data_IF_036278462132
#
_entry.id   IF_036278462132
#
_cell.length_a   1.000
_cell.length_b   1.000
_cell.length_c   1.000
_cell.angle_alpha   90.00
_cell.angle_beta   90.00
_cell.angle_gamma   90.00
#
_symmetry.space_group_name_H-M   'P 1'
#
loop_
_entity.id
_entity.type
_entity.pdbx_description
1 polymer ?
#
# COMPACT_ATOMS: atom_id res chain seq x y z
N UNK A 1 27.76 19.97 -40.02
CA UNK A 1 28.34 18.57 -38.91
C UNK A 1 28.33 18.39 -38.13
N UNK A 2 28.85 19.51 -36.88
CA UNK A 2 28.99 19.53 -35.75
C UNK A 2 27.32 19.93 -34.97
N UNK A 3 26.49 20.24 -35.31
CA UNK A 3 25.35 20.88 -34.72
C UNK A 3 24.54 19.53 -34.67
N UNK A 4 24.84 18.66 -35.83
CA UNK A 4 23.89 17.13 -35.62
C UNK A 4 24.69 16.22 -34.96
N UNK A 5 25.58 16.44 -34.26
CA UNK A 5 26.80 15.25 -33.80
C UNK A 5 26.22 15.90 -32.33
N UNK A 6 25.77 17.21 -32.30
CA UNK A 6 25.50 17.78 -30.75
C UNK A 6 24.41 17.62 -30.23
N UNK A 7 22.98 17.08 -31.26
CA UNK A 7 21.92 17.00 -31.50
C UNK A 7 21.56 15.92 -30.87
N UNK A 8 22.47 14.74 -31.54
CA UNK A 8 22.67 13.65 -31.61
C UNK A 8 23.32 13.10 -30.01
N UNK A 9 23.75 13.82 -29.48
CA UNK A 9 24.79 13.36 -28.25
C UNK A 9 23.61 13.80 -26.99
N UNK A 10 22.97 15.07 -27.47
CA UNK A 10 21.86 15.88 -26.38
C UNK A 10 20.71 14.69 -26.35
N UNK A 11 19.95 13.96 -27.20
CA UNK A 11 19.45 13.20 -27.03
C UNK A 11 19.37 11.63 -26.09
N UNK A 12 20.79 11.49 -26.33
CA UNK A 12 20.57 10.11 -26.05
C UNK A 12 21.62 10.56 -24.70
N UNK A 13 21.95 11.48 -24.46
CA UNK A 13 22.11 11.65 -22.91
C UNK A 13 21.07 11.99 -22.18
N UNK A 14 20.13 12.73 -22.75
CA UNK A 14 18.59 12.67 -22.45
C UNK A 14 17.88 11.50 -22.41
N UNK A 15 17.82 10.64 -23.02
CA UNK A 15 17.70 9.15 -23.06
C UNK A 15 18.15 8.36 -21.32
N UNK A 16 19.55 8.59 -21.44
CA UNK A 16 20.02 7.91 -20.02
C UNK A 16 19.45 8.53 -18.95
N UNK A 17 19.39 9.84 -19.07
CA UNK A 17 18.85 10.24 -17.67
C UNK A 17 17.32 10.42 -17.70
N UNK A 18 16.39 10.30 -18.41
CA UNK A 18 15.48 9.69 -18.05
C UNK A 18 15.63 8.12 -17.40
N UNK A 19 15.65 7.54 -18.17
CA UNK A 19 15.67 6.14 -18.06
C UNK A 19 16.54 5.89 -15.91
N UNK A 20 17.43 6.58 -15.78
CA UNK A 20 18.24 6.62 -14.86
C UNK A 20 16.71 7.03 -13.74
N UNK A 21 16.06 8.22 -14.21
CA UNK A 21 14.91 8.77 -13.03
C UNK A 21 13.91 7.72 -12.70
N UNK A 22 13.68 7.17 -14.20
CA UNK A 22 12.27 6.43 -13.96
C UNK A 22 13.03 4.82 -13.26
N UNK A 23 14.20 4.52 -13.10
CA UNK A 23 14.84 2.97 -12.61
C UNK A 23 14.74 3.94 -10.80
N UNK A 24 15.17 4.79 -10.25
CA UNK A 24 15.01 5.15 -9.02
C UNK A 24 13.30 5.31 -8.55
N UNK A 25 12.63 5.68 -9.38
CA UNK A 25 11.41 6.25 -9.08
C UNK A 25 10.79 4.87 -8.98
N UNK A 26 10.74 3.77 -10.04
CA UNK A 26 10.42 2.66 -9.38
C UNK A 26 11.19 1.83 -8.63
N UNK A 27 11.99 1.68 -8.73
CA UNK A 27 12.49 1.49 -6.79
C UNK A 27 12.09 2.01 -5.91
N UNK A 28 11.24 3.38 -5.62
CA UNK A 28 10.85 3.89 -4.49
C UNK A 28 9.50 3.24 -4.48
N UNK A 29 8.68 3.47 -5.69
CA UNK A 29 7.45 2.68 -5.67
C UNK A 29 7.20 1.03 -5.29
N UNK A 30 8.36 0.59 -5.74
CA UNK A 30 8.09 -1.36 -5.15
C UNK A 30 8.66 -1.41 -3.82
N UNK A 31 9.66 -0.40 -2.90
CA UNK A 31 9.68 -0.38 -1.73
C UNK A 31 8.61 0.29 -1.21
N UNK A 32 8.00 1.07 -1.70
CA UNK A 32 6.47 1.55 -0.99
C UNK A 32 5.32 0.28 -0.92
N UNK A 33 5.15 -0.20 -1.84
CA UNK A 33 4.24 -1.21 -2.53
C UNK A 33 4.53 -2.44 -1.26
N UNK A 34 6.15 -3.07 -1.00
CA UNK A 34 5.88 -3.72 -0.24
C UNK A 34 5.97 -3.77 1.02
N UNK A 35 6.50 -2.33 1.76
CA UNK A 35 6.21 -2.45 2.58
C UNK A 35 4.35 -2.29 3.36
N UNK A 36 3.56 -1.10 2.59
CA UNK A 36 2.46 -1.62 2.50
C UNK A 36 1.46 -2.79 2.22
N UNK A 37 2.06 -3.76 1.68
CA UNK A 37 1.45 -4.85 1.54
C UNK A 37 1.74 -5.73 2.73
N UNK A 38 3.05 -5.35 2.88
CA UNK A 38 3.79 -6.38 4.36
C UNK A 38 3.13 -5.79 5.97
N UNK A 39 2.53 -4.41 5.87
CA UNK A 39 1.70 -4.04 6.93
C UNK A 39 0.24 -4.28 6.90
N UNK A 40 -0.17 -4.84 5.54
CA UNK A 40 -1.51 -5.24 5.90
C UNK A 40 -1.68 -6.50 6.05
N UNK A 41 -0.94 -7.52 5.08
CA UNK A 41 -0.92 -8.51 5.64
C UNK A 41 0.02 -9.03 7.25
N UNK A 42 0.51 -8.14 7.86
CA UNK A 42 0.93 -8.28 9.36
C UNK A 42 -0.33 -7.90 10.33
N UNK A 43 -0.85 -6.88 9.82
CA UNK A 43 -2.24 -6.40 10.66
C UNK A 43 -3.08 -7.63 10.52
N UNK A 44 -3.47 -8.51 9.35
CA UNK A 44 -4.42 -9.45 9.69
C UNK A 44 -3.96 -10.67 9.95
N UNK A 45 -2.73 -10.88 10.81
CA UNK A 45 -2.39 -12.67 11.39
C UNK A 45 -2.37 -12.10 12.97
N UNK A 46 -1.77 -10.78 13.49
CA UNK A 46 -1.70 -10.24 14.66
C UNK A 46 -3.22 -10.74 14.89
N UNK A 47 -2.98 -11.27 16.61
CA UNK A 47 -4.32 -11.02 17.24
C UNK A 47 -4.82 -9.46 17.78
N UNK A 48 -3.85 -8.65 18.09
CA UNK A 48 -3.89 -7.29 18.27
C UNK A 48 -3.50 -6.65 17.10
N UNK A 49 -4.23 -5.98 16.52
CA UNK A 49 -3.89 -4.96 15.52
C UNK A 49 -3.17 -3.67 15.45
N UNK A 50 -1.79 -4.12 15.88
CA UNK A 50 -0.79 -2.89 15.89
C UNK A 50 -0.25 -3.35 14.40
N UNK A 51 -0.69 -2.17 13.34
CA UNK A 51 -0.10 -2.03 12.82
C UNK A 51 1.93 -1.27 12.83
N UNK A 52 2.26 -2.33 11.86
CA UNK A 52 3.91 -1.50 12.40
C UNK A 52 4.09 0.05 11.92
N UNK A 53 5.01 0.76 12.65
CA UNK A 53 5.15 1.83 12.47
C UNK A 53 5.54 2.20 10.77
N UNK A 54 4.23 3.00 10.27
CA UNK A 54 4.78 3.48 8.98
C UNK A 54 6.53 3.84 9.00
N UNK A 55 7.45 3.25 7.62
CA UNK A 55 8.37 4.08 7.65
C UNK A 55 8.37 5.48 7.48
N UNK A 56 9.22 6.79 8.63
CA UNK A 56 8.88 7.85 8.62
C UNK A 56 8.50 8.63 7.16
N UNK A 57 9.33 8.47 5.74
CA UNK A 57 9.54 8.71 4.88
C UNK A 57 7.76 8.53 4.59
N UNK A 58 7.07 7.79 4.80
CA UNK A 58 5.51 7.23 4.42
C UNK A 58 4.61 7.86 5.47
N UNK A 59 5.01 8.22 6.66
CA UNK A 59 4.26 8.38 8.04
C UNK A 59 3.18 9.64 7.91
N UNK A 60 3.60 10.92 6.89
CA UNK A 60 3.48 11.94 6.49
C UNK A 60 1.74 11.31 5.52
N UNK A 61 2.51 10.79 4.50
CA UNK A 61 1.54 10.66 2.94
C UNK A 61 1.02 9.50 3.31
N UNK A 62 0.60 8.77 4.08
CA UNK A 62 -0.02 7.33 4.14
C UNK A 62 -0.75 7.64 5.50
N UNK A 63 -2.22 7.25 5.55
CA UNK A 63 -3.69 7.36 6.26
C UNK A 63 -3.57 5.90 6.35
N UNK A 64 -4.13 5.10 7.62
CA UNK A 64 -5.00 4.14 7.41
C UNK A 64 -6.34 4.48 8.92
N UNK A 65 -7.17 4.40 8.59
CA UNK A 65 -8.53 4.65 9.39
C UNK A 65 -8.78 3.33 9.18
N UNK A 66 -9.54 2.38 10.44
CA UNK A 66 -10.59 1.41 10.81
C UNK A 66 -12.11 1.62 10.80
N UNK A 67 -12.66 1.25 9.73
CA UNK A 67 -13.79 1.35 9.54
C UNK A 67 -15.01 0.44 10.75
N UNK A 68 -16.23 0.11 10.54
CA UNK A 68 -17.11 -0.65 10.64
C UNK A 68 -16.98 -2.18 10.51
N UNK A 69 -17.27 -3.04 11.85
CA UNK A 69 -17.07 -4.36 11.61
C UNK A 69 -18.75 -4.66 10.71
N UNK A 70 -18.10 -5.43 9.88
CA UNK A 70 -19.48 -6.18 9.00
C UNK A 70 -20.79 -6.75 9.68
N UNK A 71 -21.52 -7.09 9.35
CA UNK A 71 -22.64 -8.00 10.44
C UNK A 71 -22.50 -9.23 9.66
N UNK A 72 -22.84 -9.90 11.06
CA UNK A 72 -22.38 -11.55 10.78
C UNK A 72 -23.81 -11.72 9.75
N UNK A 73 -23.19 -13.10 9.04
CA UNK A 73 -24.02 -12.96 7.72
C UNK A 73 -25.32 -14.26 8.63
N UNK A 74 -26.72 -13.98 8.29
CA UNK A 74 -27.92 -14.68 8.81
C UNK A 74 -27.86 -16.00 9.54
N UNK A 75 -26.85 -16.67 7.84
CA UNK A 75 -27.01 -18.56 8.18
C UNK A 75 -25.16 -18.44 8.43
N UNK A 76 -24.60 -18.73 9.48
CA UNK A 76 -23.42 -19.11 9.90
C UNK A 76 -23.34 -20.32 10.12
N UNK A 77 -22.73 -20.97 9.14
CA UNK A 77 -22.68 -22.80 9.46
C UNK A 77 -22.03 -23.38 10.99
N UNK A 78 -20.78 -22.40 10.88
CA UNK A 78 -20.56 -22.96 12.50
C UNK A 78 -19.88 -22.03 12.91
N UNK A 79 -19.70 -21.87 14.27
CA UNK A 79 -19.36 -20.49 15.27
C UNK A 79 -17.44 -20.67 14.21
N UNK A 80 -17.64 -19.51 14.34
CA UNK A 80 -16.08 -18.68 13.68
C UNK A 80 -15.30 -17.63 14.85
N UNK A 81 -14.64 -17.91 15.11
CA UNK A 81 -13.69 -16.35 15.59
C UNK A 81 -13.13 -15.34 15.42
N UNK A 82 -13.58 -15.09 14.04
CA UNK A 82 -13.46 -14.07 13.09
C UNK A 82 -14.46 -13.47 12.67
N UNK A 83 -13.76 -12.03 12.37
CA UNK A 83 -14.92 -10.91 12.12
C UNK A 83 -14.01 -10.17 10.80
N UNK A 84 -15.10 -9.53 10.17
CA UNK A 84 -14.51 -9.09 8.98
C UNK A 84 -14.95 -7.29 9.62
N UNK A 85 -14.07 -6.75 9.08
CA UNK A 85 -13.49 -4.95 9.39
C UNK A 85 -13.26 -4.31 8.09
N UNK A 86 -14.09 -2.91 8.14
CA UNK A 86 -13.66 -2.35 7.11
C UNK A 86 -12.82 -1.64 7.36
N UNK A 87 -11.57 -1.27 6.13
CA UNK A 87 -10.79 0.23 6.29
C UNK A 87 -10.41 0.58 5.56
N UNK A 88 -10.01 1.83 5.26
CA UNK A 88 -9.55 2.22 4.51
C UNK A 88 -7.84 2.81 4.21
N UNK A 89 -7.33 2.81 2.98
CA UNK A 89 -5.72 3.21 3.34
C UNK A 89 -6.09 4.63 2.42
N UNK A 90 -5.43 5.77 2.49
CA UNK A 90 -5.23 6.81 1.79
C UNK A 90 -4.09 6.93 1.32
N UNK A 91 -3.62 7.51 0.38
CA UNK A 91 -1.92 7.83 0.03
C UNK A 91 -2.02 9.72 -0.52
N UNK A 92 -1.80 10.40 -0.06
CA UNK A 92 -1.78 12.02 -0.47
C UNK A 92 -1.00 12.05 -1.61
N UNK A 93 0.37 11.23 -1.61
CA UNK A 93 1.05 11.63 -2.44
C UNK A 93 0.82 11.15 -3.91
N UNK A 94 -0.33 9.85 -3.79
CA UNK A 94 -0.19 9.49 -5.12
C UNK A 94 -1.73 9.08 -5.54
N UNK A 95 -2.41 10.17 -4.38
CA UNK A 95 -3.43 10.11 -4.78
C UNK A 95 -4.79 8.65 -5.24
N UNK A 96 -4.12 7.46 -3.93
CA UNK A 96 -4.31 6.27 -4.03
C UNK A 96 -5.73 5.94 -2.76
N UNK A 97 -6.84 5.98 -2.98
CA UNK A 97 -7.76 5.30 -1.75
C UNK A 97 -8.05 3.85 -2.48
N UNK A 98 -7.94 2.75 -1.45
CA UNK A 98 -7.76 1.74 -1.17
C UNK A 98 -9.30 1.43 0.42
N UNK A 99 -10.17 0.82 0.06
CA UNK A 99 -11.36 0.70 0.54
C UNK A 99 -11.92 -0.40 0.84
N UNK A 100 -11.14 -1.73 1.54
CA UNK A 100 -11.65 -3.20 1.40
C UNK A 100 -11.89 -3.74 3.29
N UNK A 101 -11.57 -4.91 3.23
CA UNK A 101 -12.02 -5.53 4.41
C UNK A 101 -10.56 -6.23 4.87
N UNK A 102 -10.73 -6.57 6.34
CA UNK A 102 -9.54 -7.43 6.79
C UNK A 102 -10.51 -8.37 7.57
N UNK A 103 -9.40 -9.66 7.91
CA UNK A 103 -10.41 -10.50 8.98
C UNK A 103 -9.32 -10.06 9.70
N UNK A 104 -10.37 -10.06 11.05
CA UNK A 104 -9.76 -9.63 12.54
C UNK A 104 -9.90 -10.71 13.19
N UNK A 105 -9.96 -11.29 14.42
CA UNK A 105 -10.39 -12.22 15.70
C UNK A 105 -10.71 -11.68 16.51
N UNK A 106 -11.92 -12.23 17.04
CA UNK A 106 -13.36 -11.55 17.67
C UNK A 106 -14.15 -12.49 17.69
N UNK A 107 -14.23 -13.04 19.12
CA UNK A 107 -15.07 -14.06 19.47
C UNK A 107 -16.64 -13.78 18.87
N UNK A 108 -16.76 -14.02 17.76
CA UNK A 108 -17.78 -14.08 16.90
C UNK A 108 -19.10 -15.47 17.30
N UNK A 109 -18.78 -16.32 18.02
CA UNK A 109 -19.22 -17.41 18.52
C UNK A 109 -20.43 -17.58 19.36
N UNK A 110 -21.36 -15.96 19.56
CA UNK A 110 -22.36 -15.95 20.08
C UNK A 110 -23.53 -15.95 19.09
#
# INVERSE_FOLDING_TARGET
ALTIVGMALGTVYSLLASSKRLAFKATDDIERIVFLRSALNIAQILEESEYPELPNRYKKSVEIESGDLLEKPEKQTKPMKLALESYSLHDDEKGIELVTVRLILMDTAK
#
